data_IF_388082954189
#
_entry.id   IF_388082954189
#
_cell.length_a   1.000
_cell.length_b   1.000
_cell.length_c   1.000
_cell.angle_alpha   90.00
_cell.angle_beta   90.00
_cell.angle_gamma   90.00
#
_symmetry.space_group_name_H-M   'P 1'
#
loop_
_entity.id
_entity.type
_entity.pdbx_description
1 polymer ?
#
# COMPACT_ATOMS: atom_id res chain seq x y z
N UNK A 1 21.11 -31.68 -17.10
CA UNK A 1 20.14 -30.58 -15.90
C UNK A 1 19.85 -31.34 -15.20
N UNK A 2 19.74 -32.78 -14.41
CA UNK A 2 19.11 -33.53 -13.30
C UNK A 2 20.69 -33.11 -12.18
N UNK A 3 21.77 -33.42 -12.47
CA UNK A 3 22.93 -33.41 -11.92
C UNK A 3 22.73 -31.84 -10.63
N UNK A 4 22.75 -30.94 -11.80
CA UNK A 4 22.64 -29.53 -11.11
C UNK A 4 21.53 -29.27 -9.89
N UNK A 5 20.36 -30.21 -10.18
CA UNK A 5 19.11 -29.72 -9.08
C UNK A 5 19.46 -30.46 -7.89
N UNK A 6 20.43 -31.68 -7.99
CA UNK A 6 21.00 -32.79 -7.01
C UNK A 6 21.63 -31.87 -6.08
N UNK A 7 22.51 -31.23 -6.56
CA UNK A 7 23.35 -30.46 -5.97
C UNK A 7 22.30 -29.18 -4.83
N UNK A 8 21.78 -28.81 -5.17
CA UNK A 8 20.71 -27.82 -4.23
C UNK A 8 19.53 -28.49 -3.01
N UNK A 9 19.44 -29.77 -3.17
CA UNK A 9 18.60 -30.11 -2.35
C UNK A 9 19.05 -30.36 -1.06
N UNK A 10 18.30 -29.90 -0.13
CA UNK A 10 18.76 -30.13 1.14
C UNK A 10 18.63 -32.15 1.60
N UNK A 11 19.28 -32.40 1.15
CA UNK A 11 19.20 -33.94 1.23
C UNK A 11 20.36 -34.71 2.05
N UNK A 12 20.85 -35.15 2.75
CA UNK A 12 21.58 -36.21 3.48
C UNK A 12 22.82 -36.93 2.60
N UNK A 13 23.96 -36.44 2.76
CA UNK A 13 25.08 -36.64 1.30
C UNK A 13 24.85 -37.63 1.12
N UNK A 14 24.35 -39.04 1.55
CA UNK A 14 24.43 -40.52 1.21
C UNK A 14 23.33 -40.67 0.26
N UNK A 15 22.16 -39.77 0.14
CA UNK A 15 21.05 -39.53 -0.47
C UNK A 15 21.33 -38.59 -1.96
N UNK A 16 22.38 -37.70 -1.96
CA UNK A 16 23.01 -36.74 -2.93
C UNK A 16 23.54 -37.46 -3.90
N UNK A 17 24.73 -38.37 -3.06
CA UNK A 17 25.96 -39.39 -3.59
C UNK A 17 24.80 -40.68 -4.36
N UNK A 18 23.89 -41.25 -4.32
CA UNK A 18 23.14 -42.47 -4.81
C UNK A 18 22.64 -41.23 -6.03
N UNK A 19 22.20 -40.25 -5.85
CA UNK A 19 21.42 -39.43 -7.03
C UNK A 19 22.59 -39.52 -8.17
N UNK A 20 23.66 -38.95 -7.84
CA UNK A 20 25.05 -38.35 -8.71
C UNK A 20 25.41 -39.91 -9.17
N UNK A 21 25.52 -41.25 -8.46
CA UNK A 21 26.09 -42.11 -9.09
C UNK A 21 24.98 -42.95 -10.28
N UNK A 22 23.87 -42.42 -9.78
CA UNK A 22 23.15 -43.30 -10.59
C UNK A 22 22.86 -43.31 -12.37
N UNK A 23 23.30 -44.20 -13.47
CA UNK A 23 24.08 -43.32 -14.79
C UNK A 23 22.67 -43.49 -15.67
N UNK A 24 21.61 -44.21 -14.97
CA UNK A 24 20.51 -44.15 -16.42
C UNK A 24 19.69 -42.64 -15.58
N UNK A 25 19.20 -41.47 -16.61
CA UNK A 25 18.47 -40.08 -16.37
C UNK A 25 17.12 -40.67 -15.91
N UNK A 26 16.53 -41.25 -16.20
CA UNK A 26 15.17 -42.03 -16.37
C UNK A 26 14.91 -42.87 -14.27
N UNK A 27 15.69 -43.29 -14.13
CA UNK A 27 15.58 -43.56 -13.07
C UNK A 27 16.15 -42.66 -11.65
N UNK A 28 17.23 -41.86 -12.27
CA UNK A 28 17.39 -40.45 -11.81
C UNK A 28 16.35 -39.32 -11.23
N UNK A 29 15.11 -39.63 -12.34
CA UNK A 29 14.19 -38.65 -12.19
C UNK A 29 12.84 -39.49 -11.03
N UNK A 30 12.80 -40.64 -11.29
CA UNK A 30 11.94 -41.52 -10.73
C UNK A 30 12.61 -41.18 -9.17
N UNK A 31 13.82 -41.14 -8.36
CA UNK A 31 14.08 -41.33 -7.45
C UNK A 31 14.39 -39.77 -6.85
N UNK A 32 14.50 -38.89 -7.57
CA UNK A 32 14.43 -37.38 -7.01
C UNK A 32 12.78 -36.63 -7.23
N UNK A 33 11.83 -37.32 -7.97
CA UNK A 33 10.29 -37.09 -8.00
C UNK A 33 9.71 -38.30 -6.68
N UNK A 34 10.06 -39.05 -6.36
CA UNK A 34 10.12 -39.64 -5.05
C UNK A 34 10.59 -39.02 -3.65
N UNK A 35 11.44 -38.34 -3.73
CA UNK A 35 12.14 -37.58 -2.36
C UNK A 35 11.61 -36.24 -2.25
N UNK A 36 11.82 -35.31 -3.47
CA UNK A 36 10.72 -34.44 -3.43
C UNK A 36 9.39 -34.40 -3.07
N UNK A 37 8.37 -35.17 -3.70
CA UNK A 37 7.01 -36.07 -3.24
C UNK A 37 6.85 -36.16 -1.71
N UNK A 38 7.88 -36.90 -0.93
CA UNK A 38 8.13 -36.79 0.66
C UNK A 38 8.20 -35.37 1.45
N UNK A 39 9.29 -34.53 0.91
CA UNK A 39 9.17 -33.51 1.46
C UNK A 39 8.20 -32.51 1.12
N UNK A 40 7.44 -32.36 0.18
CA UNK A 40 6.81 -31.55 -0.10
C UNK A 40 5.28 -32.33 0.86
N UNK A 41 5.09 -33.59 1.13
CA UNK A 41 4.12 -34.02 2.22
C UNK A 41 4.51 -33.55 3.28
N UNK A 42 5.36 -33.63 4.31
CA UNK A 42 6.11 -33.25 5.15
C UNK A 42 5.42 -32.10 5.79
N UNK A 43 5.97 -30.87 3.99
CA UNK A 43 6.13 -29.02 4.43
C UNK A 43 4.50 -29.39 4.66
N UNK A 44 3.51 -29.64 3.97
CA UNK A 44 1.94 -29.82 3.38
C UNK A 44 1.78 -30.11 5.40
N UNK A 45 2.40 -31.01 5.78
CA UNK A 45 1.62 -31.33 7.22
C UNK A 45 2.34 -29.83 8.22
N UNK A 46 3.35 -29.28 7.89
CA UNK A 46 3.86 -28.31 9.00
C UNK A 46 2.94 -27.44 8.66
N UNK A 47 2.10 -26.78 7.19
CA UNK A 47 1.77 -25.59 6.99
C UNK A 47 -0.24 -26.01 7.32
N UNK A 48 -0.52 -27.17 8.14
CA UNK A 48 -1.51 -27.13 8.34
C UNK A 48 -1.95 -26.28 9.56
N UNK A 49 -2.69 -25.44 9.75
CA UNK A 49 -2.70 -25.11 11.16
C UNK A 49 -3.44 -26.12 12.23
N UNK A 50 -2.82 -26.17 13.20
CA UNK A 50 -3.13 -26.73 14.59
C UNK A 50 -4.09 -26.39 14.43
N UNK A 51 -5.68 -27.69 14.38
CA UNK A 51 -6.83 -27.99 15.07
C UNK A 51 -6.69 -27.92 16.19
N UNK A 52 -7.54 -27.05 16.94
CA UNK A 52 -7.36 -27.54 18.56
C UNK A 52 -7.83 -29.13 19.04
N UNK A 53 -7.03 -29.70 19.42
CA UNK A 53 -7.51 -31.22 19.95
C UNK A 53 -8.85 -30.39 20.56
N UNK A 54 -9.59 -31.82 20.70
CA UNK A 54 -10.95 -31.61 21.58
C UNK A 54 -10.01 -32.29 22.96
N UNK A 55 -9.81 -31.95 23.89
CA UNK A 55 -9.71 -32.60 25.07
C UNK A 55 -11.19 -33.66 25.60
N UNK A 56 -10.45 -35.19 25.41
CA UNK A 56 -10.63 -35.94 25.83
C UNK A 56 -11.23 -35.81 27.90
N UNK A 57 -12.29 -34.99 28.14
CA UNK A 57 -13.22 -34.89 29.19
C UNK A 57 -14.07 -36.16 29.70
N UNK A 58 -13.86 -37.38 30.52
CA UNK A 58 -14.45 -37.79 30.56
C UNK A 58 -16.18 -37.42 30.75
N UNK A 59 -17.01 -38.24 30.34
CA UNK A 59 -18.47 -37.78 31.09
C UNK A 59 -18.19 -38.05 32.86
N UNK A 60 -18.61 -36.60 32.92
CA UNK A 60 -19.00 -36.18 34.31
C UNK A 60 -19.09 -35.06 35.32
N UNK A 61 -20.52 -34.82 34.65
CA UNK A 61 -21.39 -33.45 35.53
C UNK A 61 -20.26 -31.93 35.13
N UNK A 62 -21.30 -31.47 34.25
CA UNK A 62 -21.22 -30.02 33.97
C UNK A 62 -22.25 -29.19 34.03
N UNK A 63 -23.19 -29.15 35.47
CA UNK A 63 -24.23 -28.04 35.28
C UNK A 63 -23.69 -26.71 35.50
N UNK A 64 -24.15 -25.80 35.02
CA UNK A 64 -23.36 -24.52 35.62
C UNK A 64 -21.75 -23.86 35.62
N UNK A 65 -21.45 -23.17 34.63
CA UNK A 65 -20.94 -21.66 34.70
C UNK A 65 -20.90 -21.25 33.19
N UNK A 66 -21.27 -21.16 32.74
CA UNK A 66 -21.50 -19.82 31.24
C UNK A 66 -20.46 -19.13 31.48
N UNK A 67 -18.69 -19.12 31.24
CA UNK A 67 -18.42 -18.50 30.73
C UNK A 67 -18.34 -17.59 29.49
N UNK A 68 -18.98 -15.67 29.58
CA UNK A 68 -18.79 -15.33 27.97
C UNK A 68 -18.47 -15.54 27.32
N UNK A 69 -18.46 -16.56 26.33
CA UNK A 69 -17.95 -16.65 25.17
C UNK A 69 -18.41 -15.49 24.42
N UNK A 70 -16.97 -14.13 24.35
CA UNK A 70 -17.08 -13.38 23.36
C UNK A 70 -18.12 -13.61 22.54
N UNK A 71 -19.09 -13.00 21.65
CA UNK A 71 -20.09 -13.08 21.00
C UNK A 71 -18.99 -13.01 19.80
N UNK A 72 -18.84 -14.13 18.43
CA UNK A 72 -18.64 -13.28 16.96
C UNK A 72 -19.70 -12.60 16.70
N UNK A 73 -18.85 -11.37 16.04
CA UNK A 73 -19.58 -10.43 16.03
C UNK A 73 -20.55 -11.28 14.49
N UNK A 74 -22.05 -10.95 14.49
CA UNK A 74 -23.11 -11.82 13.57
C UNK A 74 -22.98 -11.01 12.34
N UNK A 75 -22.68 -11.71 11.27
CA UNK A 75 -22.16 -10.94 10.05
C UNK A 75 -22.83 -9.80 9.58
N UNK A 76 -24.11 -9.61 9.92
CA UNK A 76 -25.19 -8.66 10.10
C UNK A 76 -24.16 -7.29 10.86
N UNK A 77 -24.31 -7.52 11.94
CA UNK A 77 -23.17 -6.48 12.65
C UNK A 77 -21.86 -5.92 12.16
N UNK A 78 -20.65 -6.61 11.37
CA UNK A 78 -20.06 -6.07 10.98
C UNK A 78 -20.58 -5.62 9.65
N UNK A 79 -21.67 -5.77 8.80
CA UNK A 79 -22.13 -5.03 7.96
C UNK A 79 -22.79 -3.69 8.19
N UNK A 80 -23.46 -3.50 9.20
CA UNK A 80 -23.96 -2.30 10.10
C UNK A 80 -23.00 -1.51 10.66
N UNK A 81 -21.89 -2.06 10.92
CA UNK A 81 -20.75 -1.34 11.30
C UNK A 81 -19.93 -0.54 10.23
N UNK A 82 -19.53 -1.22 9.00
CA UNK A 82 -19.17 -0.91 8.10
C UNK A 82 -20.57 -0.13 7.17
N UNK A 83 -21.26 0.02 6.99
CA UNK A 83 -22.30 1.24 7.15
C UNK A 83 -22.33 2.49 7.63
N UNK A 84 -22.51 2.21 9.58
CA UNK A 84 -21.87 3.45 9.88
C UNK A 84 -20.61 4.36 9.52
N UNK A 85 -19.77 3.69 9.56
CA UNK A 85 -18.01 4.16 8.89
C UNK A 85 -18.28 5.08 7.64
N UNK A 86 -19.08 4.34 6.69
CA UNK A 86 -19.28 5.04 5.40
C UNK A 86 -19.83 6.03 5.61
N UNK A 87 -21.46 6.10 6.06
CA UNK A 87 -22.02 7.49 6.59
C UNK A 87 -20.86 8.47 7.44
N UNK A 88 -20.60 7.95 8.23
CA UNK A 88 -19.22 8.65 9.10
C UNK A 88 -18.08 9.26 8.17
N UNK A 89 -17.45 8.89 7.15
CA UNK A 89 -16.45 9.36 6.30
C UNK A 89 -17.23 10.93 6.24
N UNK A 90 -18.25 11.16 5.90
CA UNK A 90 -18.83 12.07 4.59
C UNK A 90 -18.52 11.92 3.70
N UNK A 91 -18.29 10.91 3.21
CA UNK A 91 -18.02 10.26 1.46
C UNK A 91 -18.97 11.66 -0.21
N UNK A 92 -18.04 12.12 -0.86
CA UNK A 92 -19.12 12.86 -1.75
C UNK A 92 -19.65 11.92 -2.18
N UNK A 93 -21.15 12.80 -2.73
CA UNK A 93 -22.77 11.99 -3.40
C UNK A 93 -22.15 10.61 -4.18
N UNK A 94 -21.12 10.95 -5.08
CA UNK A 94 -21.29 10.04 -6.50
C UNK A 94 -20.31 9.03 -5.63
N UNK A 95 -19.78 8.82 -4.69
CA UNK A 95 -18.62 7.93 -4.10
C UNK A 95 -19.08 7.21 -3.06
N UNK A 96 -20.17 7.71 -2.23
CA UNK A 96 -21.42 7.66 -1.46
C UNK A 96 -21.59 6.26 -1.65
N UNK A 97 -22.59 6.28 -2.93
CA UNK A 97 -23.67 6.00 -4.01
C UNK A 97 -23.01 4.49 -4.61
N UNK A 98 -21.67 4.49 -4.86
CA UNK A 98 -20.84 3.66 -4.83
C UNK A 98 -20.16 2.76 -4.03
N UNK A 99 -20.22 3.27 -2.98
CA UNK A 99 -19.62 2.64 -1.71
C UNK A 99 -20.94 2.02 -1.43
N UNK A 100 -22.17 2.62 -1.46
CA UNK A 100 -23.64 1.55 -1.03
C UNK A 100 -23.89 0.70 -1.79
N UNK A 101 -23.70 1.17 -3.56
CA UNK A 101 -23.88 -0.36 -4.44
C UNK A 101 -23.04 -1.77 -3.91
N UNK A 102 -22.06 -1.45 -3.44
CA UNK A 102 -21.00 -2.55 -2.85
C UNK A 102 -21.13 -3.25 -1.59
N UNK A 103 -21.56 -2.24 -0.48
CA UNK A 103 -22.20 -2.30 0.43
C UNK A 103 -23.12 -4.00 0.43
N UNK A 104 -23.82 -3.58 -0.63
CA UNK A 104 -25.68 -4.32 -0.74
C UNK A 104 -24.67 -5.94 -1.29
N UNK A 105 -23.76 -5.24 -2.41
CA UNK A 105 -22.83 -6.96 -3.19
C UNK A 105 -22.18 -7.34 -1.70
N UNK A 106 -21.61 -6.66 -1.01
CA UNK A 106 -20.81 -7.68 -0.02
C UNK A 106 -22.37 -8.28 0.80
N UNK A 107 -23.22 -7.67 0.80
CA UNK A 107 -24.61 -8.70 1.73
C UNK A 107 -24.72 -9.26 1.51
N UNK A 108 -24.52 -9.56 -0.17
CA UNK A 108 -25.29 -10.88 -0.87
C UNK A 108 -24.45 -11.81 -1.19
N UNK A 109 -23.30 -11.17 -1.16
CA UNK A 109 -22.07 -12.41 -1.66
C UNK A 109 -21.43 -13.39 -0.29
N UNK A 110 -21.41 -14.73 -0.48
CA UNK A 110 -20.64 -15.38 0.92
C UNK A 110 -19.55 -15.19 1.54
N UNK A 111 -19.47 -15.07 2.91
CA UNK A 111 -18.29 -14.44 3.59
C UNK A 111 -17.22 -15.10 2.92
N UNK A 112 -17.02 -16.38 2.88
CA UNK A 112 -15.56 -16.74 2.14
C UNK A 112 -15.72 -17.34 0.82
N UNK A 113 -15.82 -15.96 0.52
CA UNK A 113 -15.76 -15.31 -1.18
C UNK A 113 -14.94 -14.89 -1.44
N UNK A 114 -13.55 -14.99 -2.66
CA UNK A 114 -12.50 -14.05 -2.76
C UNK A 114 -13.06 -12.65 -3.15
N UNK A 115 -14.52 -12.68 -3.35
CA UNK A 115 -15.18 -11.41 -4.18
C UNK A 115 -15.40 -10.72 -2.96
N UNK A 116 -15.81 -11.48 -1.50
CA UNK A 116 -16.32 -10.83 -0.32
C UNK A 116 -14.84 -9.98 -0.08
N UNK A 117 -13.97 -10.55 0.05
CA UNK A 117 -12.72 -9.91 0.44
C UNK A 117 -12.29 -8.69 -0.43
N UNK A 118 -12.04 -8.81 -1.52
CA UNK A 118 -12.02 -7.49 -2.51
C UNK A 118 -13.02 -6.50 -2.43
N UNK A 119 -14.41 -6.76 -1.96
CA UNK A 119 -15.39 -5.87 -1.40
C UNK A 119 -15.16 -4.91 -0.44
N UNK A 120 -14.79 -5.83 0.03
CA UNK A 120 -14.18 -4.97 1.83
C UNK A 120 -13.10 -4.56 1.96
N UNK A 121 -12.40 -5.28 1.14
CA UNK A 121 -10.82 -3.84 1.09
C UNK A 121 -11.12 -3.07 0.10
N UNK A 122 -11.86 -2.64 -1.10
CA UNK A 122 -12.50 -1.66 -1.65
C UNK A 122 -13.07 -0.42 -0.69
N UNK A 123 -14.24 -0.99 0.14
CA UNK A 123 -14.56 -0.05 1.00
C UNK A 123 -13.95 0.58 1.91
N UNK A 124 -13.18 -0.67 2.92
CA UNK A 124 -11.43 -0.18 3.61
C UNK A 124 -10.59 1.39 3.18
N UNK A 125 -10.52 1.21 2.17
CA UNK A 125 -9.73 2.08 0.57
C UNK A 125 -10.70 3.40 0.94
N UNK A 126 -12.20 3.13 0.34
CA UNK A 126 -12.74 4.65 0.33
C UNK A 126 -12.70 5.14 1.87
N UNK A 127 -13.35 4.11 2.99
CA UNK A 127 -13.40 4.83 4.01
C UNK A 127 -12.25 5.50 4.92
N UNK A 128 -10.86 5.06 4.53
CA UNK A 128 -9.55 5.31 5.07
C UNK A 128 -9.00 6.48 4.74
N UNK A 129 -9.47 6.83 3.08
CA UNK A 129 -8.75 7.94 2.37
C UNK A 129 -9.40 9.17 2.82
N UNK A 130 -8.85 10.54 2.62
CA UNK A 130 -8.84 11.53 3.52
C UNK A 130 -9.81 12.24 2.24
N UNK A 131 -11.10 12.81 2.58
CA UNK A 131 -11.96 13.36 1.44
C UNK A 131 -12.02 14.82 1.66
N UNK A 132 -11.99 14.99 2.88
CA UNK A 132 -12.12 16.64 3.59
C UNK A 132 -11.32 16.74 4.90
N UNK A 133 -11.02 16.20 5.54
CA UNK A 133 -10.02 16.07 6.88
C UNK A 133 -8.58 17.18 5.97
N UNK A 134 -8.61 18.16 6.41
CA UNK A 134 -6.95 18.60 5.72
C UNK A 134 -6.74 19.40 7.36
N UNK A 135 -5.13 19.59 7.37
CA UNK A 135 -4.06 20.06 8.00
C UNK A 135 -4.58 21.51 7.86
N UNK A 136 -4.04 22.29 9.51
CA UNK A 136 -3.80 23.64 9.55
C UNK A 136 -2.80 24.17 8.93
N UNK A 137 -3.15 24.84 8.04
CA UNK A 137 -1.92 25.66 7.49
C UNK A 137 -1.32 27.37 7.85
N UNK A 138 0.01 27.25 7.91
CA UNK A 138 0.10 27.66 8.54
C UNK A 138 1.46 28.87 7.77
N UNK A 139 1.05 29.79 7.10
CA UNK A 139 1.86 30.35 5.76
C UNK A 139 2.76 31.64 6.74
N UNK A 140 3.64 31.41 7.60
CA UNK A 140 4.61 32.14 8.18
C UNK A 140 5.68 31.72 7.54
N UNK A 141 6.53 33.01 7.09
CA UNK A 141 7.95 33.24 6.53
C UNK A 141 8.77 32.99 7.68
N UNK A 142 8.49 34.08 8.77
CA UNK A 142 9.54 34.04 9.88
C UNK A 142 9.57 32.91 10.75
N UNK A 143 8.39 32.25 10.76
CA UNK A 143 8.78 30.57 11.26
C UNK A 143 9.08 29.90 10.11
N UNK A 144 9.15 29.96 9.20
CA UNK A 144 9.43 28.78 8.31
C UNK A 144 11.24 28.83 7.74
N UNK A 145 11.47 30.07 7.41
CA UNK A 145 13.25 30.66 8.18
C UNK A 145 13.72 29.60 9.02
N UNK A 146 13.20 30.09 10.21
CA UNK A 146 13.80 29.48 11.82
C UNK A 146 13.25 28.13 11.63
N UNK A 147 12.72 27.67 11.09
CA UNK A 147 12.57 26.00 10.97
C UNK A 147 13.41 25.64 9.67
N UNK A 148 13.84 26.23 9.10
CA UNK A 148 15.13 25.73 7.52
C UNK A 148 16.32 26.12 7.93
N UNK A 149 16.53 27.35 9.05
CA UNK A 149 18.01 27.62 9.60
C UNK A 149 18.19 26.24 10.78
N UNK A 150 16.80 26.13 11.79
CA UNK A 150 17.26 24.84 12.41
C UNK A 150 17.64 24.23 12.27
N UNK A 151 17.34 23.04 10.94
CA UNK A 151 17.05 21.26 10.68
C UNK A 151 18.57 21.66 9.62
N UNK A 152 18.58 22.73 8.92
CA UNK A 152 19.71 22.74 7.55
C UNK A 152 20.52 23.48 8.29
N UNK A 153 22.09 23.52 8.47
CA UNK A 153 23.03 24.58 8.22
C UNK A 153 23.45 24.95 6.58
N UNK A 154 23.76 25.95 6.76
CA UNK A 154 24.36 26.42 5.08
C UNK A 154 22.98 26.87 4.75
N UNK A 155 23.14 25.93 3.18
CA UNK A 155 22.28 26.36 1.91
C UNK A 155 21.46 27.68 2.27
N UNK A 156 21.84 28.99 1.93
CA UNK A 156 21.74 29.87 1.95
C UNK A 156 20.41 30.37 0.71
N UNK A 157 21.02 30.30 -0.24
CA UNK A 157 20.26 30.05 -1.73
C UNK A 157 19.34 28.88 -1.70
N UNK A 158 19.48 27.71 -1.46
CA UNK A 158 18.02 26.71 -0.94
C UNK A 158 16.57 27.33 -0.45
N UNK A 159 17.57 27.75 0.73
CA UNK A 159 16.40 28.16 1.60
C UNK A 159 15.73 29.51 0.80
N UNK A 160 16.24 30.26 0.62
CA UNK A 160 15.76 31.33 0.32
C UNK A 160 15.24 31.25 -1.40
N UNK A 161 15.10 30.26 -1.78
CA UNK A 161 13.86 29.86 -3.20
C UNK A 161 13.23 29.30 -2.22
N UNK A 162 13.02 28.55 -1.72
CA UNK A 162 12.04 27.71 -0.51
C UNK A 162 11.06 28.84 -0.45
N UNK A 163 11.79 29.90 0.69
CA UNK A 163 11.10 30.99 0.87
C UNK A 163 10.22 31.68 0.06
N UNK A 164 10.82 31.85 -1.54
CA UNK A 164 10.42 32.54 -2.08
C UNK A 164 8.82 31.88 -3.19
N UNK A 165 8.88 30.39 -2.83
CA UNK A 165 7.58 29.51 -3.09
C UNK A 165 6.85 29.73 -1.90
N UNK A 166 7.04 29.55 -0.72
CA UNK A 166 5.85 30.32 0.09
C UNK A 166 5.60 31.23 0.28
N UNK A 167 6.04 32.57 -0.28
CA UNK A 167 5.62 33.62 -0.70
C UNK A 167 4.63 33.81 -1.49
N UNK A 168 4.87 33.18 -2.45
CA UNK A 168 4.16 33.06 -3.88
C UNK A 168 2.73 32.48 -3.35
N UNK A 169 2.33 31.13 -2.63
CA UNK A 169 1.54 30.69 -1.94
C UNK A 169 0.77 30.99 -0.78
N UNK A 170 1.73 32.35 -0.31
CA UNK A 170 1.05 32.94 0.72
C UNK A 170 -0.25 33.99 -0.28
N UNK A 171 0.69 34.53 -1.65
CA UNK A 171 -0.03 35.89 -2.04
C UNK A 171 -1.56 34.68 -2.93
N UNK A 172 -1.25 34.17 -3.17
CA UNK A 172 -2.05 33.36 -4.30
C UNK A 172 -3.31 32.52 -3.89
N UNK A 173 -3.19 32.04 -2.29
CA UNK A 173 -3.83 31.47 -1.69
C UNK A 173 -4.01 29.97 -2.35
N UNK A 174 -3.71 29.72 -3.18
CA UNK A 174 -3.51 28.17 -4.27
C UNK A 174 -2.45 27.86 -4.25
N UNK A 175 -2.07 26.70 -4.44
CA UNK A 175 -0.04 26.28 -4.83
C UNK A 175 -0.20 26.07 -6.24
N UNK A 176 -1.11 26.43 -6.93
CA UNK A 176 -1.55 26.82 -9.01
C UNK A 176 -0.18 26.91 -9.36
N UNK A 177 1.04 27.26 -8.66
CA UNK A 177 2.77 27.62 -8.89
C UNK A 177 3.65 25.99 -9.55
N UNK A 178 5.17 26.61 -10.24
CA UNK A 178 5.91 25.80 -10.05
C UNK A 178 6.33 24.47 -9.11
N UNK A 179 6.36 23.08 -9.17
CA UNK A 179 6.30 22.50 -8.66
C UNK A 179 8.29 22.62 -8.15
N UNK A 180 8.04 22.22 -6.94
CA UNK A 180 9.76 22.36 -6.39
C UNK A 180 10.82 21.39 -6.54
N UNK A 181 11.67 21.58 -7.69
CA UNK A 181 12.56 20.44 -8.36
C UNK A 181 13.80 20.47 -6.90
N UNK A 182 14.40 19.64 -6.29
CA UNK A 182 15.38 19.45 -5.15
C UNK A 182 16.62 18.66 -6.17
N UNK A 183 17.48 19.36 -7.28
CA UNK A 183 18.51 18.65 -7.91
C UNK A 183 19.69 18.57 -7.32
N UNK A 184 20.66 17.60 -7.20
CA UNK A 184 21.69 17.24 -6.68
C UNK A 184 22.38 15.96 -6.65
N UNK A 185 23.61 15.33 -5.41
CA UNK A 185 23.92 14.03 -5.39
C UNK A 185 23.09 13.59 -4.11
N UNK A 186 23.26 12.58 -4.12
CA UNK A 186 22.10 11.39 -2.66
C UNK A 186 23.12 11.91 -1.89
N UNK A 187 22.64 12.47 -0.59
CA UNK A 187 23.18 12.22 0.85
C UNK A 187 23.13 13.87 1.11
N UNK A 188 22.73 14.68 0.32
CA UNK A 188 22.73 16.02 0.31
C UNK A 188 21.29 16.71 1.49
N UNK A 189 20.92 15.93 1.95
CA UNK A 189 19.63 16.53 2.48
C UNK A 189 17.82 16.77 2.02
N UNK A 190 18.02 16.33 0.53
CA UNK A 190 16.68 16.46 -0.14
C UNK A 190 15.45 15.97 0.64
N UNK A 191 15.26 15.14 1.34
CA UNK A 191 14.32 14.36 1.60
C UNK A 191 13.95 14.94 3.15
N UNK A 192 14.98 15.57 3.76
CA UNK A 192 15.16 16.40 4.89
C UNK A 192 14.34 17.27 4.49
N UNK A 193 14.90 18.32 3.73
CA UNK A 193 14.34 19.77 3.32
C UNK A 193 12.82 19.67 2.93
N UNK A 194 12.71 18.38 2.25
CA UNK A 194 11.12 18.03 1.86
C UNK A 194 10.26 18.41 3.16
N UNK A 195 10.83 17.38 4.35
CA UNK A 195 10.11 17.45 5.64
C UNK A 195 10.22 18.42 6.15
N UNK A 196 10.71 19.80 6.55
CA UNK A 196 11.33 20.68 6.98
C UNK A 196 10.40 21.72 6.68
N UNK A 197 10.46 21.81 5.17
CA UNK A 197 8.94 22.59 4.38
C UNK A 197 7.68 21.89 4.84
N UNK A 198 7.34 20.99 4.77
CA UNK A 198 5.66 20.37 5.61
C UNK A 198 5.62 20.92 7.36
N UNK A 199 6.70 21.13 7.71
CA UNK A 199 7.04 21.87 9.17
C UNK A 199 6.43 22.61 8.96
N UNK A 200 7.59 23.30 8.39
CA UNK A 200 7.21 24.80 8.08
C UNK A 200 5.69 25.61 7.98
N UNK A 201 4.78 24.72 6.96
CA UNK A 201 3.65 24.98 6.98
C UNK A 201 2.76 24.47 7.32
N UNK A 202 2.90 23.60 8.34
CA UNK A 202 2.09 22.81 9.06
C UNK A 202 1.21 21.99 8.88
N UNK A 203 2.14 21.31 7.38
CA UNK A 203 1.21 20.22 6.99
C UNK A 203 1.76 18.65 7.01
N UNK A 204 0.60 17.74 6.60
CA UNK A 204 1.71 16.14 7.13
C UNK A 204 2.54 16.01 5.66
N UNK A 205 3.67 15.12 5.85
CA UNK A 205 4.48 14.60 5.29
C UNK A 205 4.02 13.22 4.34
N UNK A 206 4.30 13.60 3.02
CA UNK A 206 4.13 12.10 2.98
C UNK A 206 4.85 11.98 1.32
N UNK A 207 5.63 10.70 1.98
CA UNK A 207 6.75 10.52 0.53
C UNK A 207 6.46 9.23 -0.01
N UNK A 208 6.33 9.49 -1.69
CA UNK A 208 6.62 8.45 -2.86
C UNK A 208 7.87 8.10 -3.32
N UNK A 209 8.43 6.83 -3.04
CA UNK A 209 9.66 6.97 -4.23
C UNK A 209 9.12 6.30 -5.62
N UNK A 210 9.73 7.35 -6.19
CA UNK A 210 9.86 7.05 -8.19
C UNK A 210 10.41 6.33 -8.56
N UNK A 211 11.75 5.85 -8.14
CA UNK A 211 12.99 4.87 -8.01
C UNK A 211 12.68 3.38 -8.74
N UNK A 212 12.75 3.34 -9.84
CA UNK A 212 12.54 1.75 -10.24
C UNK A 212 10.60 1.92 -10.59
N UNK A 213 10.60 2.56 -10.20
CA UNK A 213 9.16 2.49 -11.22
C UNK A 213 9.10 2.85 -12.86
N UNK A 214 8.33 1.52 -13.39
CA UNK A 214 8.46 1.42 -15.22
C UNK A 214 7.08 1.01 -15.24
N UNK A 215 6.16 1.01 -14.49
CA UNK A 215 4.73 0.63 -15.16
C UNK A 215 3.60 1.91 -14.68
N UNK A 216 2.87 2.17 -15.21
CA UNK A 216 1.87 3.01 -14.56
C UNK A 216 1.18 2.67 -14.14
N UNK A 217 0.61 1.64 -13.83
CA UNK A 217 -0.61 1.17 -12.90
C UNK A 217 0.70 1.08 -11.46
N UNK A 218 1.75 1.60 -11.40
CA UNK A 218 2.24 1.88 -9.83
C UNK A 218 2.12 3.50 -9.74
N UNK A 219 1.70 3.94 -10.31
CA UNK A 219 1.26 5.30 -10.03
C UNK A 219 -0.64 5.37 -10.04
N UNK A 220 -1.15 5.28 -10.85
CA UNK A 220 -2.87 4.96 -11.03
C UNK A 220 -3.26 3.62 -10.49
N UNK A 221 -2.54 2.87 -9.80
CA UNK A 221 -3.10 1.53 -9.36
C UNK A 221 -3.24 0.17 -10.56
N UNK A 222 -3.81 -0.73 -10.22
CA UNK A 222 -4.77 -1.60 -10.96
C UNK A 222 -6.01 -1.56 -10.82
N UNK A 223 -6.11 -2.24 -12.20
CA UNK A 223 -7.95 -2.56 -12.15
C UNK A 223 -8.39 -3.58 -11.08
N UNK A 224 -9.62 -3.42 -10.53
CA UNK A 224 -9.79 -4.35 -9.31
C UNK A 224 -9.87 -5.86 -9.76
N UNK A 225 -10.26 -5.50 -11.02
CA UNK A 225 -10.36 -7.57 -11.38
C UNK A 225 -9.32 -8.14 -11.45
N UNK A 226 -7.62 -8.10 -11.18
CA UNK A 226 -6.66 -8.62 -10.89
C UNK A 226 -6.66 -9.36 -9.49
N UNK A 227 -6.50 -10.41 -9.38
CA UNK A 227 -6.23 -11.02 -7.97
C UNK A 227 -4.96 -10.58 -7.20
N UNK A 228 -4.96 -9.87 -6.19
CA UNK A 228 -3.93 -8.81 -5.34
C UNK A 228 -3.95 -7.66 -6.14
N UNK A 229 -4.65 -7.31 -7.01
CA UNK A 229 -4.72 -5.71 -7.03
C UNK A 229 -4.81 -4.09 -5.66
N UNK A 230 -4.33 -3.78 -5.92
CA UNK A 230 -3.30 -2.27 -5.05
C UNK A 230 -3.83 -1.11 -5.95
N UNK A 231 -4.23 -0.31 -5.33
CA UNK A 231 -4.31 1.54 -5.19
C UNK A 231 -2.78 1.86 -5.52
N UNK A 232 -2.70 2.64 -6.62
CA UNK A 232 -1.29 3.69 -6.61
C UNK A 232 -0.70 4.51 -5.37
N UNK A 233 0.68 4.40 -6.17
CA UNK A 233 1.58 4.91 -5.16
C UNK A 233 1.33 6.48 -4.36
N UNK A 234 0.43 7.07 -5.30
CA UNK A 234 -0.24 8.02 -5.01
C UNK A 234 -1.56 8.11 -3.62
N UNK A 235 -2.35 7.35 -4.30
CA UNK A 235 -3.41 7.12 -3.27
C UNK A 235 -2.75 6.26 -1.91
N UNK A 236 -2.07 5.76 -2.27
CA UNK A 236 -1.37 5.04 -0.70
C UNK A 236 -0.64 5.99 0.00
N UNK A 237 0.16 6.95 -0.99
CA UNK A 237 0.43 8.44 0.02
C UNK A 237 -0.53 8.89 0.86
N UNK A 238 -1.76 9.99 0.17
CA UNK A 238 -2.73 10.16 0.71
C UNK A 238 -3.61 9.19 1.54
N UNK A 239 -3.25 8.11 1.87
CA UNK A 239 -4.03 7.41 3.24
C UNK A 239 -2.63 7.02 3.91
N UNK A 240 -1.53 7.47 3.73
CA UNK A 240 -0.85 7.17 4.99
C UNK A 240 -0.43 8.88 5.47
N UNK A 241 -1.12 9.87 4.99
CA UNK A 241 -0.87 10.88 5.23
C UNK A 241 -1.91 11.52 6.19
N UNK A 242 -3.24 10.91 5.73
CA UNK A 242 -4.86 11.03 6.51
C UNK A 242 -5.14 12.13 6.44
N UNK A 243 -4.57 13.18 5.39
CA UNK A 243 -5.47 14.38 5.47
C UNK A 243 -5.40 15.07 3.59
N UNK A 244 -5.92 15.63 3.24
CA UNK A 244 -6.05 16.40 1.83
C UNK A 244 -5.22 17.22 1.04
N UNK A 245 -4.60 18.09 1.81
CA UNK A 245 -3.43 18.86 1.58
C UNK A 245 -2.19 18.46 2.49
N UNK A 246 -1.36 17.27 2.47
CA UNK A 246 -0.09 17.29 2.58
C UNK A 246 0.87 17.62 2.08
N UNK A 247 2.12 17.71 2.23
CA UNK A 247 3.07 17.95 1.30
C UNK A 247 3.64 16.79 1.18
N UNK A 248 3.66 16.49 -0.57
CA UNK A 248 3.92 15.47 -1.30
C UNK A 248 5.47 15.50 -1.90
N UNK A 249 6.24 14.65 -1.20
CA UNK A 249 8.07 14.49 -1.51
C UNK A 249 7.47 13.00 -2.68
N UNK A 250 7.86 13.47 -4.05
CA UNK A 250 8.20 12.55 -4.88
C UNK A 250 9.55 12.62 -4.99
N UNK A 251 10.37 10.90 -4.87
CA UNK A 251 11.55 11.22 -4.87
C UNK A 251 12.23 10.18 -5.95
N UNK A 252 13.33 10.45 -5.99
CA UNK A 252 14.03 9.93 -6.99
C UNK A 252 13.66 9.81 -8.89
N UNK A 253 12.61 11.01 -8.90
CA UNK A 253 11.64 11.28 -10.50
C UNK A 253 12.68 10.93 -11.83
N UNK A 254 14.36 10.93 -11.18
CA UNK A 254 15.62 11.26 -12.58
C UNK A 254 15.49 9.35 -12.91
N UNK A 255 14.83 8.41 -11.75
CA UNK A 255 15.54 7.08 -12.25
C UNK A 255 14.12 6.30 -12.36
N UNK A 256 12.73 6.98 -13.26
CA UNK A 256 11.90 6.76 -13.54
C UNK A 256 12.11 6.20 -15.09
N UNK A 257 11.81 5.02 -15.09
CA UNK A 257 12.33 3.92 -16.02
C UNK A 257 11.39 3.63 -16.84
N UNK A 258 11.68 4.10 -18.56
CA UNK A 258 10.21 3.36 -19.49
C UNK A 258 10.33 1.84 -19.68
N UNK A 259 9.33 1.53 -19.56
CA UNK A 259 8.89 0.11 -20.05
C UNK A 259 8.11 0.32 -21.87
N UNK A 260 7.99 -1.27 -22.08
CA UNK A 260 6.88 -1.28 -23.39
C UNK A 260 5.64 -1.30 -22.87
N UNK A 261 5.38 -1.25 -21.55
CA UNK A 261 3.67 -1.17 -21.03
C UNK A 261 3.03 -0.28 -20.99
N UNK A 262 3.60 1.33 -20.92
CA UNK A 262 3.34 2.30 -20.37
C UNK A 262 3.77 3.90 -20.34
N UNK A 263 3.53 4.72 -20.42
CA UNK A 263 4.85 6.11 -19.48
C UNK A 263 4.05 6.23 -18.73
N UNK A 264 4.94 5.79 -17.19
CA UNK A 264 4.96 6.29 -16.46
C UNK A 264 4.67 7.93 -16.02
N UNK A 265 5.76 8.55 -16.73
CA UNK A 265 5.61 10.02 -17.13
C UNK A 265 4.43 10.67 -17.17
N UNK A 266 3.84 10.17 -18.23
CA UNK A 266 2.24 11.28 -18.84
C UNK A 266 1.26 10.30 -17.12
N UNK A 267 1.63 9.25 -16.74
CA UNK A 267 0.75 9.52 -15.28
C UNK A 267 0.90 10.81 -14.64
N UNK A 268 2.04 10.48 -13.98
CA UNK A 268 3.02 12.07 -13.23
C UNK A 268 2.57 13.48 -13.64
N UNK A 269 2.62 13.53 -14.79
CA UNK A 269 2.05 14.07 -15.26
C UNK A 269 0.33 15.29 -15.08
N UNK A 270 -0.66 13.57 -14.97
CA UNK A 270 -2.14 14.01 -14.85
C UNK A 270 -2.19 14.43 -13.34
N UNK A 271 -1.35 13.90 -12.47
CA UNK A 271 -1.20 13.56 -10.65
C UNK A 271 -0.62 15.47 -10.57
N UNK A 272 0.06 15.71 -11.23
CA UNK A 272 1.25 16.98 -11.13
C UNK A 272 0.34 18.37 -11.70
N UNK A 273 -0.33 18.38 -12.65
CA UNK A 273 -0.90 19.23 -13.42
C UNK A 273 -2.22 19.80 -12.51
N UNK A 274 -2.53 20.62 -11.92
CA UNK A 274 -3.48 21.51 -11.48
C UNK A 274 -4.84 21.22 -12.10
N UNK A 275 -4.66 21.56 -13.47
CA UNK A 275 -5.99 21.52 -14.26
C UNK A 275 -6.94 19.87 -14.46
N UNK A 276 -6.28 19.06 -14.20
CA UNK A 276 -6.37 17.57 -14.08
C UNK A 276 -6.32 16.78 -12.75
N UNK A 277 -5.54 17.39 -11.62
CA UNK A 277 -5.54 16.64 -10.63
C UNK A 277 -6.83 16.49 -9.80
N UNK A 278 -7.39 17.35 -10.16
CA UNK A 278 -8.69 17.56 -8.97
C UNK A 278 -9.91 16.49 -9.86
N UNK A 279 -9.34 15.69 -10.50
CA UNK A 279 -10.39 14.65 -11.02
C UNK A 279 -9.37 13.28 -11.25
N UNK A 280 -8.76 13.40 -10.78
CA UNK A 280 -7.88 12.06 -10.77
C UNK A 280 -8.07 10.58 -10.93
N UNK A 281 -8.03 9.73 -11.57
CA UNK A 281 -8.95 8.76 -11.91
C UNK A 281 -7.87 7.83 -11.82
N UNK A 282 -7.87 6.80 -10.37
CA UNK A 282 -7.03 5.57 -9.94
C UNK A 282 -7.88 4.47 -10.62
N UNK A 283 -7.21 3.65 -11.42
CA UNK A 283 -7.74 2.21 -11.80
C UNK A 283 -8.42 1.38 -10.68
N UNK A 284 -7.84 1.16 -9.71
CA UNK A 284 -8.70 0.78 -8.72
C UNK A 284 -10.18 0.97 -7.77
N UNK A 285 -9.91 2.51 -7.72
CA UNK A 285 -11.11 2.88 -6.82
C UNK A 285 -12.12 3.76 -8.41
N UNK A 286 -11.82 3.71 -9.08
CA UNK A 286 -12.67 4.14 -10.18
C UNK A 286 -13.50 5.10 -9.85
N UNK A 287 -13.37 6.20 -9.06
CA UNK A 287 -13.83 7.07 -8.62
C UNK A 287 -13.23 8.38 -8.93
N UNK A 288 -12.89 9.67 -9.00
CA UNK A 288 -12.37 10.44 -9.28
C UNK A 288 -12.37 11.18 -7.39
N UNK A 289 -10.76 11.27 -7.50
CA UNK A 289 -10.39 12.01 -6.14
C UNK A 289 -9.33 13.09 -6.25
#
# INVERSE_FOLDING_TARGET
MAGRVAGHLRAPVSVRQRLLECPSPGRRLALLTRILGGEIARLSERVRPARPEPAACGTGDFQSAAAPRGEEPRRGDELAELAASIEAAGLPEAVAERARRELERLGRTSSFSPEAAVSRHYLEWLNDLPWHRASADCVDLARARRILDEDHFGLDRVKERILELISVIRLCGEARGPILCLAGPPGVGKTSLGRSVARALGRRFARVSLGGVSDEAEIRGHRRTYVGSLPGRILQGMRRAGVVNPVFLLDEIDKLGRDHRGDPAAALLEVLDPEQNGAFNDHYLEVDY
#
